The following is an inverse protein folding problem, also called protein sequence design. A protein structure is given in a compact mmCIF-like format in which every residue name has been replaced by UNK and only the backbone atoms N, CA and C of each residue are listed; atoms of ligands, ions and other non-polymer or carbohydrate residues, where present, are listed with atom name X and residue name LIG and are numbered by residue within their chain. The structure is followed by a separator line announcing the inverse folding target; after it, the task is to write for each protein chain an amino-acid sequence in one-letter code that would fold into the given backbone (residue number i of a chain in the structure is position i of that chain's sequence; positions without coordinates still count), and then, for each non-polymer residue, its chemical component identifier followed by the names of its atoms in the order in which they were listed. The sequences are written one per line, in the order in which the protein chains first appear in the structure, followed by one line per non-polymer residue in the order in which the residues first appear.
data_IF_210421161302
#
_entry.id   IF_210421161302
#
_cell.length_a   1.000
_cell.length_b   1.000
_cell.length_c   1.000
_cell.angle_alpha   90.00
_cell.angle_beta   90.00
_cell.angle_gamma   90.00
#
_symmetry.space_group_name_H-M   'P 1'
#
loop_
_entity.id
_entity.type
_entity.pdbx_description
1 polymer ?
#
# COMPACT_ATOMS: atom_id res chain seq x y z
N UNK A 1 -34.21 -11.17 -2.21
CA UNK A 1 -32.99 -12.00 -3.41
C UNK A 1 -32.61 -11.13 -4.09
N UNK A 2 -33.36 -9.86 -4.57
CA UNK A 2 -32.71 -9.23 -5.82
C UNK A 2 -31.44 -8.71 -5.87
N UNK A 3 -30.80 -8.60 -5.00
CA UNK A 3 -29.66 -7.49 -4.62
C UNK A 3 -28.46 -8.73 -5.56
N UNK A 4 -28.32 -9.75 -5.77
CA UNK A 4 -27.29 -10.29 -6.23
C UNK A 4 -27.37 -10.60 -7.62
N UNK A 5 -28.28 -10.13 -8.55
CA UNK A 5 -28.33 -10.26 -9.91
C UNK A 5 -28.39 -8.89 -10.39
N UNK A 6 -28.64 -7.78 -9.83
CA UNK A 6 -28.51 -6.19 -10.22
C UNK A 6 -27.08 -6.37 -10.17
N UNK A 7 -26.63 -6.37 -9.27
CA UNK A 7 -24.72 -6.42 -8.91
C UNK A 7 -23.69 -7.46 -9.55
N UNK A 8 -24.77 -8.81 -10.36
CA UNK A 8 -24.17 -9.38 -11.40
C UNK A 8 -24.16 -8.51 -12.80
N UNK A 9 -25.14 -8.14 -13.21
CA UNK A 9 -25.19 -7.45 -14.44
C UNK A 9 -24.44 -6.23 -14.18
N UNK A 10 -24.32 -5.22 -13.58
CA UNK A 10 -23.32 -3.79 -12.97
C UNK A 10 -21.94 -4.66 -13.20
N UNK A 11 -21.62 -5.84 -12.59
CA UNK A 11 -20.21 -6.36 -12.84
C UNK A 11 -19.80 -6.63 -14.35
N UNK A 12 -20.32 -7.57 -14.83
CA UNK A 12 -20.90 -7.74 -16.54
C UNK A 12 -20.98 -6.63 -17.31
N UNK A 13 -21.26 -5.73 -17.15
CA UNK A 13 -21.35 -4.58 -17.85
C UNK A 13 -20.00 -3.45 -17.50
N UNK A 14 -19.12 -3.55 -16.91
CA UNK A 14 -18.07 -3.18 -16.09
C UNK A 14 -16.71 -4.12 -17.27
N UNK A 15 -17.49 -5.17 -16.93
CA UNK A 15 -15.77 -5.86 -17.56
C UNK A 15 -15.86 -6.05 -19.29
N UNK A 16 -17.22 -5.75 -19.67
CA UNK A 16 -17.66 -5.91 -21.04
C UNK A 16 -17.28 -3.97 -21.44
N UNK A 17 -17.50 -3.23 -20.87
CA UNK A 17 -16.69 -1.72 -20.97
C UNK A 17 -15.05 -2.15 -21.07
N UNK A 18 -14.84 -2.64 -20.33
CA UNK A 18 -13.41 -2.77 -20.22
C UNK A 18 -12.57 -3.85 -21.30
N UNK A 19 -12.96 -4.65 -21.99
CA UNK A 19 -12.81 -5.26 -23.13
C UNK A 19 -13.04 -4.52 -23.97
N UNK A 20 -13.97 -3.74 -24.31
CA UNK A 20 -13.96 -2.72 -25.30
C UNK A 20 -12.93 -1.60 -25.24
N UNK A 21 -12.79 -0.98 -24.10
CA UNK A 21 -11.61 -0.22 -24.15
C UNK A 21 -10.24 -0.84 -24.31
N UNK A 22 -10.26 -2.33 -23.92
CA UNK A 22 -8.55 -2.43 -24.61
C UNK A 22 -8.47 -2.88 -26.15
N UNK A 23 -9.54 -2.89 -26.98
CA UNK A 23 -9.69 -2.89 -27.94
C UNK A 23 -9.66 -1.51 -28.53
N UNK A 24 -10.21 -0.23 -28.61
CA UNK A 24 -10.13 0.51 -28.76
C UNK A 24 -9.06 1.39 -28.32
N UNK A 25 -8.53 1.64 -27.48
CA UNK A 25 -7.68 2.05 -26.61
C UNK A 25 -6.23 1.46 -25.86
N UNK A 26 -5.75 0.62 -26.70
CA UNK A 26 -5.11 -0.47 -25.90
C UNK A 26 -3.89 0.24 -24.96
N UNK A 27 -3.04 1.23 -25.28
CA UNK A 27 -2.37 1.65 -24.35
C UNK A 27 -2.84 2.50 -23.21
N UNK A 28 -4.26 3.37 -23.05
CA UNK A 28 -5.14 3.64 -22.42
C UNK A 28 -5.26 2.91 -21.14
N UNK A 29 -5.46 1.49 -21.89
CA UNK A 29 -6.34 -0.07 -21.49
C UNK A 29 -5.06 -0.24 -20.32
N UNK A 30 -3.94 -0.54 -20.63
CA UNK A 30 -2.45 -0.83 -20.26
C UNK A 30 -2.23 0.22 -19.30
N UNK A 31 -2.36 1.02 -19.22
CA UNK A 31 -1.79 1.91 -18.19
C UNK A 31 -2.87 2.35 -17.13
N UNK A 32 -4.12 1.95 -17.17
CA UNK A 32 -4.73 1.82 -16.13
C UNK A 32 -4.73 0.58 -15.39
N UNK A 33 -4.62 -0.58 -16.03
CA UNK A 33 -4.55 -2.10 -15.67
C UNK A 33 -3.09 -1.91 -14.81
N UNK A 34 -2.34 -1.03 -15.47
CA UNK A 34 -1.12 -1.27 -14.20
C UNK A 34 -0.99 -0.17 -13.09
N UNK A 35 -1.94 0.84 -13.42
CA UNK A 35 -2.48 1.44 -12.56
C UNK A 35 -2.62 0.59 -10.99
N UNK A 36 -3.98 0.08 -11.77
CA UNK A 36 -4.74 -0.93 -10.65
C UNK A 36 -4.22 -1.77 -10.20
N UNK A 37 -3.22 -2.29 -10.95
CA UNK A 37 -2.50 -3.77 -10.28
C UNK A 37 -1.08 -3.03 -8.93
N UNK A 38 -1.22 -1.70 -9.57
CA UNK A 38 -0.41 -0.96 -7.84
C UNK A 38 -1.03 -0.87 -6.79
N UNK A 39 -2.38 -0.53 -7.01
CA UNK A 39 -3.02 -0.20 -5.77
C UNK A 39 -3.43 -1.08 -5.23
N UNK A 40 -3.68 -2.57 -6.10
CA UNK A 40 -4.03 -3.86 -5.36
C UNK A 40 -3.09 -4.06 -4.84
N UNK A 41 -1.91 -4.23 -5.19
CA UNK A 41 -0.63 -4.78 -4.44
C UNK A 41 -0.17 -3.88 -2.93
N UNK A 42 -0.58 -2.54 -2.95
CA UNK A 42 -0.27 -1.90 -2.26
C UNK A 42 -1.59 -2.10 -1.13
N UNK A 43 -2.75 -3.31 -0.92
CA UNK A 43 -3.62 -3.41 -0.16
C UNK A 43 -3.27 -4.56 0.19
N UNK A 44 -2.71 -5.80 -0.63
CA UNK A 44 -2.25 -6.96 -0.42
C UNK A 44 -0.86 -6.91 0.55
N UNK A 45 -0.15 -6.40 0.21
CA UNK A 45 0.90 -5.87 1.32
C UNK A 45 1.19 -5.39 1.98
N UNK A 46 0.23 -4.76 2.60
CA UNK A 46 -0.34 -3.72 3.60
C UNK A 46 -1.23 -5.15 4.60
N UNK A 47 -2.05 -6.13 3.86
CA UNK A 47 -2.78 -6.89 4.67
C UNK A 47 -1.33 -8.02 5.27
N UNK A 48 -0.64 -8.07 4.79
CA UNK A 48 0.44 -9.56 4.68
C UNK A 48 1.53 -8.46 5.78
N UNK A 49 1.67 -7.19 5.73
CA UNK A 49 2.30 -6.97 6.86
C UNK A 49 1.96 -6.78 7.74
N UNK A 50 0.42 -6.67 8.52
CA UNK A 50 -0.12 -6.56 9.29
C UNK A 50 -0.06 -7.65 10.01
N UNK A 51 -0.44 -8.60 9.46
CA UNK A 51 -0.08 -10.49 9.89
C UNK A 51 1.20 -10.39 10.50
N UNK A 52 2.16 -9.99 9.27
CA UNK A 52 3.50 -10.12 10.21
C UNK A 52 3.89 -9.55 11.36
N UNK A 53 2.95 -8.48 11.66
CA UNK A 53 3.20 -7.80 12.89
C UNK A 53 2.58 -8.04 13.91
N UNK A 54 1.07 -8.58 13.77
CA UNK A 54 0.71 -8.88 14.53
C UNK A 54 1.37 -10.62 14.88
N UNK A 55 1.82 -11.13 14.44
CA UNK A 55 2.42 -12.40 14.55
C UNK A 55 4.15 -12.21 15.58
N UNK A 56 4.60 -11.27 15.38
CA UNK A 56 6.07 -11.04 15.73
C UNK A 56 5.81 -10.34 17.00
N UNK A 57 4.20 -9.43 17.37
CA UNK A 57 3.75 -9.05 18.66
C UNK A 57 3.69 -10.10 19.75
N UNK A 58 2.60 -11.28 19.10
CA UNK A 58 2.54 -12.42 19.77
C UNK A 58 3.84 -13.27 20.00
N UNK A 59 4.86 -12.70 19.43
CA UNK A 59 5.97 -14.05 19.62
C UNK A 59 6.86 -13.12 20.94
N UNK A 60 6.69 -11.92 20.87
CA UNK A 60 7.01 -11.14 22.03
C UNK A 60 6.30 -11.01 23.51
N UNK A 61 4.71 -12.03 23.85
CA UNK A 61 4.31 -11.82 24.38
C UNK A 61 3.11 -10.76 24.59
N UNK A 62 3.59 -9.93 23.86
CA UNK A 62 2.85 -8.57 23.51
C UNK A 62 1.40 -9.09 23.20
N UNK A 63 0.12 -8.29 23.32
CA UNK A 63 -1.25 -8.20 22.93
C UNK A 63 -0.94 -6.80 21.77
N UNK A 64 -1.72 -7.93 20.61
CA UNK A 64 -1.88 -6.88 19.27
C UNK A 64 -2.88 -5.48 19.71
N UNK A 65 -2.49 -4.07 19.56
CA UNK A 65 -3.29 -3.15 19.21
C UNK A 65 -3.52 -2.31 18.56
N UNK A 66 -4.89 -1.80 17.45
CA UNK A 66 -4.58 -0.58 17.13
C UNK A 66 -3.93 0.59 16.61
N UNK A 67 -2.75 0.50 17.65
CA UNK A 67 -2.15 1.37 17.46
C UNK A 67 -0.60 1.38 17.17
N UNK A 68 -0.15 -0.24 17.23
CA UNK A 68 0.81 -0.83 16.47
C UNK A 68 0.68 -0.53 14.93
N UNK A 69 -0.43 -1.02 14.63
CA UNK A 69 -0.56 -0.88 13.20
C UNK A 69 -0.91 0.27 12.71
N UNK A 70 -1.20 1.57 13.00
CA UNK A 70 -1.60 2.66 12.89
C UNK A 70 0.03 3.21 13.02
N UNK A 71 0.73 2.94 13.74
CA UNK A 71 2.20 3.30 14.12
C UNK A 71 3.18 2.97 13.04
N UNK A 72 2.85 1.53 12.58
CA UNK A 72 3.67 1.04 11.10
C UNK A 72 3.69 1.58 10.09
N UNK A 73 2.12 1.61 9.72
CA UNK A 73 1.75 2.68 8.57
C UNK A 73 1.71 3.69 8.16
N UNK A 74 1.85 4.90 9.63
CA UNK A 74 2.45 5.83 9.51
C UNK A 74 3.77 5.86 9.05
N UNK A 75 4.82 5.28 9.71
CA UNK A 75 6.08 4.93 9.64
C UNK A 75 6.08 4.44 7.49
N UNK A 76 5.36 3.82 7.29
CA UNK A 76 5.70 3.26 5.98
C UNK A 76 5.16 4.41 4.72
N UNK A 77 4.07 4.99 5.01
CA UNK A 77 3.49 5.93 4.72
C UNK A 77 4.71 7.43 4.65
N UNK A 78 4.84 7.98 5.92
CA UNK A 78 6.01 8.83 6.22
C UNK A 78 7.38 8.76 5.59
N UNK A 79 7.97 7.87 5.47
CA UNK A 79 8.83 7.25 4.42
C UNK A 79 8.72 7.49 3.01
N UNK A 80 7.65 6.94 2.54
CA UNK A 80 7.06 6.82 0.77
C UNK A 80 7.10 8.78 0.74
N UNK A 81 6.84 9.77 1.46
CA UNK A 81 6.84 10.72 1.25
C UNK A 81 7.65 11.69 1.43
N UNK A 82 8.74 11.18 2.91
CA UNK A 82 9.97 11.89 3.00
C UNK A 82 9.86 13.13 4.14
N UNK A 83 8.29 13.06 4.56
CA UNK A 83 7.44 14.00 6.06
C UNK A 83 7.01 13.14 6.43
N UNK A 84 6.60 13.65 7.91
CA UNK A 84 5.51 12.80 8.51
C UNK A 84 4.30 12.69 7.67
N UNK A 85 3.66 11.72 7.65
CA UNK A 85 2.17 11.54 6.73
C UNK A 85 1.00 12.37 7.40
N UNK A 86 1.11 12.94 8.52
CA UNK A 86 -0.04 14.03 8.98
C UNK A 86 0.32 15.71 8.34
N UNK A 87 1.97 16.04 8.29
CA UNK A 87 2.56 16.87 8.04
C UNK A 87 2.33 17.20 5.87
N UNK A 88 2.34 16.00 5.53
CA UNK A 88 1.90 15.56 4.10
C UNK A 88 0.44 15.68 3.91
N UNK A 89 -0.19 15.11 4.85
CA UNK A 89 -1.98 15.37 4.30
C UNK A 89 -2.30 16.84 4.28
N UNK A 90 -1.93 17.69 5.81
CA UNK A 90 -1.98 19.25 6.16
C UNK A 90 -1.69 19.79 4.53
N UNK A 91 -0.18 19.45 4.25
CA UNK A 91 0.45 20.69 2.69
C UNK A 91 -0.92 20.62 1.80
N UNK A 92 -0.99 19.47 1.66
CA UNK A 92 -2.19 18.88 0.43
C UNK A 92 -3.44 18.75 0.14
N UNK A 93 -3.79 19.56 1.59
CA UNK A 93 -5.02 19.23 2.00
C UNK A 93 -6.30 18.11 2.15
N UNK A 94 -5.44 17.45 2.26
CA UNK A 94 -6.09 15.72 1.77
C UNK A 94 -7.17 15.42 3.18
N UNK A 95 -8.24 14.89 2.51
CA UNK A 95 -9.36 14.27 3.76
C UNK A 95 -9.22 12.69 3.46
N UNK A 96 -9.44 11.95 4.01
CA UNK A 96 -9.48 10.48 4.25
C UNK A 96 -8.14 9.77 4.15
N UNK A 97 -8.01 8.71 3.49
CA UNK A 97 -7.07 7.44 3.44
C UNK A 97 -5.66 8.08 2.42
N UNK A 98 -4.41 8.31 2.75
CA UNK A 98 -3.64 8.99 2.39
C UNK A 98 -3.33 8.26 1.11
N UNK A 99 -2.95 7.00 0.96
CA UNK A 99 -2.88 6.56 -0.31
C UNK A 99 -3.64 6.00 -1.38
N UNK A 100 -4.62 6.53 -1.42
CA UNK A 100 -5.50 7.12 -2.52
C UNK A 100 -5.31 8.31 -3.35
N UNK A 101 -4.79 8.89 -2.61
CA UNK A 101 -3.93 9.89 -3.33
C UNK A 101 -2.26 9.88 -3.56
N UNK A 102 -1.62 8.90 -3.80
CA UNK A 102 0.08 8.89 -4.35
C UNK A 102 -0.25 8.40 -5.22
N UNK A 103 1.06 8.78 -5.99
CA UNK A 103 1.54 8.49 -7.23
C UNK A 103 1.75 7.31 -7.62
N UNK A 104 1.92 6.74 -8.76
CA UNK A 104 2.12 4.93 -8.94
C UNK A 104 3.45 4.90 -8.59
N UNK A 105 4.37 5.75 -8.18
CA UNK A 105 5.89 5.46 -7.96
C UNK A 105 6.08 5.52 -6.44
N UNK A 106 5.42 6.16 -6.00
CA UNK A 106 4.71 6.20 -4.57
C UNK A 106 4.36 4.89 -3.81
N UNK A 107 3.16 4.00 -4.47
CA UNK A 107 2.57 3.18 -4.24
C UNK A 107 3.93 1.88 -4.70
N UNK A 108 4.62 2.18 -5.61
CA UNK A 108 5.44 1.22 -5.99
C UNK A 108 6.50 1.05 -4.38
N UNK A 109 7.23 2.01 -3.54
CA UNK A 109 7.83 2.59 -3.17
C UNK A 109 7.02 1.29 -1.30
N UNK A 110 5.77 2.26 -1.08
CA UNK A 110 4.62 1.58 -0.34
C UNK A 110 4.92 0.02 -0.51
N UNK A 111 5.18 -0.70 -1.36
CA UNK A 111 5.14 -1.89 -1.56
C UNK A 111 6.49 -2.66 -1.48
N UNK A 112 7.49 -1.95 -1.76
CA UNK A 112 8.79 -2.51 -1.31
C UNK A 112 9.03 -2.57 0.05
N UNK A 113 8.54 -1.14 0.66
CA UNK A 113 8.87 -1.04 2.39
C UNK A 113 8.18 -2.03 2.84
N UNK A 114 6.83 -2.51 2.89
CA UNK A 114 6.07 -2.91 3.13
C UNK A 114 6.46 -4.79 3.22
N UNK A 115 6.78 -5.40 1.86
CA UNK A 115 7.31 -6.08 2.01
C UNK A 115 8.60 -6.32 2.57
N UNK A 116 9.96 -5.96 2.75
CA UNK A 116 10.47 -5.32 3.43
C UNK A 116 10.41 -5.03 4.93
N UNK A 117 9.69 -5.17 5.46
CA UNK A 117 9.32 -3.86 6.90
C UNK A 117 8.35 -6.09 7.40
N UNK A 118 7.95 -6.80 6.36
CA UNK A 118 6.96 -8.32 6.68
C UNK A 118 8.20 -9.10 6.93
N UNK A 119 9.16 -8.80 6.17
CA UNK A 119 10.24 -10.07 5.69
C UNK A 119 10.97 -9.58 7.46
N UNK A 120 11.53 -8.33 7.83
CA UNK A 120 12.08 -7.80 8.77
C UNK A 120 11.72 -8.52 10.10
N UNK A 121 10.41 -8.53 10.17
CA UNK A 121 9.55 -8.64 11.15
C UNK A 121 8.92 -10.62 11.53
N UNK A 122 8.93 -10.70 10.67
CA UNK A 122 9.69 -12.20 10.34
C UNK A 122 10.96 -12.97 10.93
N UNK A 123 11.71 -12.21 10.76
CA UNK A 123 13.21 -12.38 11.18
C UNK A 123 13.36 -12.14 12.66
N UNK A 124 12.26 -11.25 13.37
CA UNK A 124 12.18 -10.86 14.76
C UNK A 124 13.17 -9.87 14.90
N UNK A 125 13.58 -9.29 13.74
CA UNK A 125 14.42 -7.72 14.15
C UNK A 125 13.73 -6.66 14.89
N UNK A 126 14.73 -6.26 16.16
CA UNK A 126 13.99 -5.30 17.21
C UNK A 126 13.30 -3.93 15.96
N UNK A 127 12.59 -3.18 16.65
CA UNK A 127 12.16 -1.82 16.09
C UNK A 127 13.08 -0.89 15.37
N UNK A 128 13.50 -0.62 16.37
CA UNK A 128 15.19 0.59 15.71
C UNK A 128 15.92 -0.04 14.34
N UNK A 129 16.36 -1.09 14.65
CA UNK A 129 16.97 -1.88 13.60
C UNK A 129 16.42 -1.64 12.54
N UNK A 130 14.79 -2.30 12.25
CA UNK A 130 13.78 -2.18 11.55
C UNK A 130 13.60 -0.80 10.42
N UNK A 131 13.77 0.10 11.66
CA UNK A 131 13.52 1.70 11.24
C UNK A 131 14.26 2.16 10.13
N UNK A 132 16.13 1.54 10.85
CA UNK A 132 16.96 2.54 10.24
C UNK A 132 17.02 1.73 8.42
N UNK A 133 16.91 -0.23 8.79
CA UNK A 133 16.71 -0.64 6.99
C UNK A 133 15.57 -0.28 6.13
N UNK A 134 14.48 0.30 6.60
CA UNK A 134 13.88 0.80 6.36
C UNK A 134 14.01 2.19 5.57
N UNK A 135 14.44 3.18 6.40
CA UNK A 135 15.02 4.70 5.89
C UNK A 135 16.18 4.30 4.88
N UNK A 136 17.16 3.86 5.13
CA UNK A 136 17.78 3.34 4.37
C UNK A 136 17.37 2.55 3.09
N UNK A 137 16.58 2.06 2.62
CA UNK A 137 15.77 1.21 1.66
C UNK A 137 14.92 2.64 1.10
N UNK A 138 14.42 3.39 1.74
CA UNK A 138 13.75 4.38 1.03
C UNK A 138 14.64 5.69 0.43
N UNK A 139 15.53 5.79 1.28
CA UNK A 139 16.48 6.77 0.46
C UNK A 139 17.26 6.13 -0.77
N UNK A 140 17.05 5.41 -1.15
CA UNK A 140 17.58 4.24 -2.29
C UNK A 140 16.57 4.18 -3.61
N UNK A 141 15.39 3.71 -3.16
CA UNK A 141 14.16 3.66 -3.68
C UNK A 141 14.32 5.53 -4.34
N UNK A 142 13.86 6.49 -3.69
CA UNK A 142 14.05 7.92 -3.62
C UNK A 142 15.01 8.55 -4.74
N UNK A 143 16.00 7.66 -4.38
CA UNK A 143 17.39 7.93 -5.72
C UNK A 143 17.17 7.58 -7.17
N UNK A 144 16.11 6.62 -7.25
CA UNK A 144 15.62 6.01 -9.05
C UNK A 144 14.80 6.57 -9.61
N UNK A 145 14.17 7.81 -8.95
CA UNK A 145 13.36 8.75 -9.27
C UNK A 145 14.36 9.55 -10.55
N UNK A 146 14.96 10.05 -10.83
CA UNK A 146 15.71 10.76 -11.62
C UNK A 146 16.27 10.28 -12.93
#
# INVERSE_FOLDING_TARGET
MEKNEVGREIRNYFIEAEKQLQKIAPNVYRNNLEATQKRLASIDYNHALKQSLQSHLIRQGKQPQPKHFINESKLIDGLTVGVSIKEWKERNNIKGNPRDYFTLEQLEIVKELEKTDSTLLELDIPYQERKKQLIALAARLHRFDV
#
